data_IF_990076500590
#
_entry.id   IF_990076500590
#
_cell.length_a   1.000
_cell.length_b   1.000
_cell.length_c   1.000
_cell.angle_alpha   90.00
_cell.angle_beta   90.00
_cell.angle_gamma   90.00
#
_symmetry.space_group_name_H-M   'P 1'
#
loop_
_entity.id
_entity.type
_entity.pdbx_description
1 polymer ?
#
# COMPACT_ATOMS: atom_id res chain seq x y z
N UNK A 1 -103.63 62.91 -16.93
CA UNK A 1 -104.72 63.55 -17.65
C UNK A 1 -105.55 64.65 -16.47
N UNK A 2 -106.43 65.50 -16.52
CA UNK A 2 -106.72 65.96 -15.37
C UNK A 2 -108.29 65.16 -15.24
N UNK A 3 -108.83 64.66 -13.82
CA UNK A 3 -109.89 63.74 -14.11
C UNK A 3 -111.10 64.60 -13.80
N UNK A 4 -112.42 64.13 -14.80
CA UNK A 4 -113.34 64.66 -15.32
C UNK A 4 -114.42 64.01 -13.98
N UNK A 5 -114.77 64.51 -12.78
CA UNK A 5 -115.96 64.25 -12.11
C UNK A 5 -116.75 64.90 -11.81
N UNK A 6 -118.17 64.17 -11.78
CA UNK A 6 -119.27 65.49 -11.64
C UNK A 6 -119.59 64.82 -10.41
N UNK A 7 -120.90 65.51 -9.72
CA UNK A 7 -121.68 65.15 -8.93
C UNK A 7 -122.80 64.80 -9.17
N UNK A 8 -123.43 63.77 -8.11
CA UNK A 8 -125.01 63.93 -8.85
C UNK A 8 -125.42 62.90 -7.64
N UNK A 9 -126.49 63.57 -7.48
CA UNK A 9 -127.69 62.82 -6.00
C UNK A 9 -128.45 61.99 -6.29
N UNK A 10 -128.77 60.59 -6.14
CA UNK A 10 -129.38 59.61 -6.87
C UNK A 10 -130.32 58.79 -5.73
N UNK A 11 -131.64 58.63 -5.69
CA UNK A 11 -132.12 58.52 -4.39
C UNK A 11 -132.45 57.21 -4.50
N UNK A 12 -132.67 56.52 -3.21
CA UNK A 12 -133.03 54.79 -3.40
C UNK A 12 -134.57 54.96 -3.45
N UNK A 13 -135.14 55.92 -2.80
CA UNK A 13 -137.17 56.07 -2.51
C UNK A 13 -137.73 56.27 -3.52
N UNK A 14 -137.23 57.26 -4.65
CA UNK A 14 -137.92 57.24 -5.80
C UNK A 14 -137.14 57.02 -6.98
N UNK A 15 -137.70 57.83 -8.27
CA UNK A 15 -137.15 57.32 -9.66
C UNK A 15 -136.27 58.62 -10.13
N UNK A 16 -134.98 57.57 -10.69
CA UNK A 16 -133.94 59.18 -11.36
C UNK A 16 -133.48 58.74 -12.49
N UNK A 17 -134.33 58.82 -13.50
CA UNK A 17 -134.73 59.27 -14.48
C UNK A 17 -134.15 60.23 -15.59
N UNK A 18 -134.22 61.59 -14.33
CA UNK A 18 -133.86 63.08 -14.79
C UNK A 18 -132.20 62.92 -14.62
N UNK A 19 -131.38 61.19 -14.04
CA UNK A 19 -130.05 61.46 -13.93
C UNK A 19 -129.38 60.99 -15.06
N UNK A 20 -128.49 61.90 -15.91
CA UNK A 20 -127.89 61.43 -17.25
C UNK A 20 -126.42 61.69 -17.19
N UNK A 21 -125.54 60.76 -16.89
CA UNK A 21 -124.26 60.98 -16.66
C UNK A 21 -123.69 60.76 -18.11
N UNK A 22 -123.18 61.63 -18.92
CA UNK A 22 -122.62 61.43 -20.15
C UNK A 22 -120.99 60.90 -20.17
N UNK A 23 -120.75 60.33 -20.88
CA UNK A 23 -119.68 59.87 -21.13
C UNK A 23 -119.34 59.45 -22.66
N UNK A 24 -118.05 59.79 -23.16
CA UNK A 24 -117.57 59.24 -24.73
C UNK A 24 -116.81 57.97 -24.67
N UNK A 25 -117.12 57.29 -26.14
CA UNK A 25 -116.97 56.07 -26.36
C UNK A 25 -115.55 55.85 -26.25
N UNK A 26 -114.86 54.92 -25.30
CA UNK A 26 -113.29 54.73 -25.33
C UNK A 26 -112.94 55.14 -24.30
N UNK A 27 -113.28 55.94 -23.50
CA UNK A 27 -112.96 56.84 -22.10
C UNK A 27 -112.35 55.25 -21.07
N UNK A 28 -111.81 55.32 -20.22
CA UNK A 28 -111.28 54.49 -19.36
C UNK A 28 -110.18 54.91 -19.00
N UNK A 29 -109.70 53.93 -17.73
CA UNK A 29 -108.61 54.26 -16.80
C UNK A 29 -108.72 55.47 -16.35
N UNK A 30 -109.22 55.68 -15.34
CA UNK A 30 -109.52 56.93 -14.34
C UNK A 30 -109.67 57.91 -14.76
N UNK A 31 -109.79 58.36 -16.23
CA UNK A 31 -110.07 59.31 -16.84
C UNK A 31 -111.42 60.38 -17.11
N UNK A 32 -112.39 59.82 -16.87
CA UNK A 32 -113.43 59.90 -16.49
C UNK A 32 -114.62 59.30 -15.20
N UNK A 33 -115.16 59.59 -14.55
CA UNK A 33 -116.24 59.03 -13.39
C UNK A 33 -116.98 60.30 -13.05
N UNK A 34 -118.06 60.07 -11.78
CA UNK A 34 -118.74 60.76 -10.91
C UNK A 34 -118.75 60.11 -9.98
N UNK A 35 -119.48 61.19 -9.11
CA UNK A 35 -119.48 61.40 -7.48
C UNK A 35 -121.07 61.00 -7.48
N UNK A 36 -121.79 60.45 -6.64
CA UNK A 36 -122.61 59.66 -6.21
C UNK A 36 -123.01 60.13 -4.58
N UNK A 37 -124.26 60.87 -4.63
CA UNK A 37 -124.86 61.35 -2.97
C UNK A 37 -125.69 60.33 -2.71
N UNK A 38 -125.90 59.30 -2.19
CA UNK A 38 -126.95 58.48 -2.29
C UNK A 38 -127.99 58.71 -1.03
N UNK A 39 -129.35 59.02 -1.09
CA UNK A 39 -130.20 59.40 -0.54
C UNK A 39 -131.35 58.71 -0.15
N UNK A 40 -132.20 58.60 0.67
CA UNK A 40 -133.35 57.94 1.46
C UNK A 40 -133.84 59.06 2.12
N UNK A 41 -135.45 59.13 1.39
CA UNK A 41 -136.50 59.56 1.69
C UNK A 41 -135.91 61.24 2.20
N UNK A 42 -135.71 61.84 1.19
CA UNK A 42 -134.63 63.16 1.32
C UNK A 42 -133.37 63.45 2.45
N UNK A 43 -133.25 61.91 2.91
CA UNK A 43 -131.80 62.59 3.81
C UNK A 43 -130.81 61.22 3.35
N UNK A 44 -129.50 61.66 3.29
CA UNK A 44 -128.39 60.90 3.14
C UNK A 44 -128.21 59.74 3.59
N UNK A 45 -127.95 58.77 2.55
CA UNK A 45 -127.91 57.24 2.96
C UNK A 45 -126.32 56.87 3.02
N UNK A 46 -125.53 56.94 4.12
CA UNK A 46 -124.47 56.84 4.73
C UNK A 46 -124.15 55.48 4.44
N UNK A 47 -123.19 55.08 3.64
CA UNK A 47 -122.73 54.09 3.79
C UNK A 47 -121.49 53.31 4.42
N UNK A 48 -121.68 52.41 4.88
CA UNK A 48 -120.54 51.87 5.94
C UNK A 48 -119.31 50.96 5.11
N UNK A 49 -118.41 51.30 4.81
CA UNK A 49 -117.31 50.36 3.61
C UNK A 49 -117.00 49.56 3.93
N UNK A 50 -116.61 49.64 5.51
CA UNK A 50 -116.29 48.05 6.52
C UNK A 50 -117.04 46.97 5.71
N UNK A 51 -118.30 47.17 6.14
CA UNK A 51 -119.59 46.34 5.96
C UNK A 51 -120.48 45.61 4.51
N UNK A 52 -120.19 46.86 3.91
CA UNK A 52 -120.95 46.65 2.63
C UNK A 52 -119.68 46.79 1.28
N UNK A 53 -120.01 45.97 0.34
CA UNK A 53 -119.58 46.16 -1.22
C UNK A 53 -120.44 47.36 -1.91
N UNK A 54 -119.67 48.72 -2.32
CA UNK A 54 -120.57 49.30 -3.13
C UNK A 54 -120.05 49.22 -4.40
N UNK A 55 -121.32 48.57 -5.36
CA UNK A 55 -120.55 48.72 -6.94
C UNK A 55 -121.84 49.68 -7.61
N UNK A 56 -121.55 49.82 -9.06
CA UNK A 56 -122.53 50.31 -10.01
C UNK A 56 -122.40 49.28 -10.84
N UNK A 57 -123.98 48.54 -10.76
CA UNK A 57 -124.12 47.32 -11.57
C UNK A 57 -125.43 48.18 -12.75
N UNK A 58 -125.46 47.83 -14.00
CA UNK A 58 -125.89 47.82 -15.10
C UNK A 58 -125.97 47.40 -16.19
N UNK A 59 -126.91 47.64 -17.00
CA UNK A 59 -127.01 46.96 -18.51
C UNK A 59 -126.69 47.96 -19.68
N UNK A 60 -125.62 47.86 -20.23
CA UNK A 60 -125.01 48.51 -21.27
C UNK A 60 -126.03 48.37 -22.54
N UNK A 61 -125.51 49.54 -23.74
CA UNK A 61 -126.70 49.66 -24.95
C UNK A 61 -126.36 48.47 -25.83
N UNK A 62 -125.25 47.79 -25.57
CA UNK A 62 -125.14 45.97 -26.33
C UNK A 62 -126.15 45.26 -25.21
N UNK A 63 -126.20 45.61 -24.56
CA UNK A 63 -127.85 44.50 -23.49
C UNK A 63 -126.88 43.89 -22.39
N UNK A 64 -125.01 43.63 -22.67
CA UNK A 64 -124.28 43.18 -21.88
C UNK A 64 -124.53 43.88 -20.38
N UNK A 65 -124.67 43.06 -19.19
CA UNK A 65 -124.28 43.29 -18.05
C UNK A 65 -123.36 43.84 -17.10
N UNK A 66 -122.85 44.55 -16.53
CA UNK A 66 -121.23 45.04 -15.87
C UNK A 66 -122.44 45.02 -14.46
N UNK A 67 -120.72 45.06 -13.65
CA UNK A 67 -120.77 45.35 -12.21
C UNK A 67 -119.05 45.46 -11.39
N UNK A 68 -119.18 46.90 -11.74
CA UNK A 68 -117.63 47.22 -11.12
C UNK A 68 -117.51 47.70 -9.82
N UNK A 69 -116.95 47.78 -9.31
CA UNK A 69 -116.59 48.11 -7.14
C UNK A 69 -116.55 49.75 -7.69
N UNK A 70 -116.76 50.39 -6.77
CA UNK A 70 -116.99 51.72 -6.64
C UNK A 70 -116.16 51.74 -5.45
N UNK A 71 -115.56 53.20 -5.05
CA UNK A 71 -114.83 53.38 -3.60
C UNK A 71 -116.28 54.73 -3.09
N UNK A 72 -115.60 54.19 -1.72
CA UNK A 72 -116.54 55.63 -0.76
C UNK A 72 -115.42 56.65 -0.09
N UNK A 73 -115.82 57.93 -0.81
CA UNK A 73 -115.10 58.95 -0.26
C UNK A 73 -115.13 58.99 1.08
N UNK A 74 -114.37 59.39 1.56
CA UNK A 74 -114.32 60.00 3.07
C UNK A 74 -115.27 61.22 3.58
N UNK A 75 -116.21 61.53 2.42
CA UNK A 75 -117.64 62.62 3.02
C UNK A 75 -118.59 61.78 2.83
N UNK A 76 -118.42 60.00 2.44
CA UNK A 76 -119.61 59.44 2.40
C UNK A 76 -120.22 59.45 0.95
N UNK A 77 -119.47 59.61 -0.16
CA UNK A 77 -119.83 60.08 -1.21
C UNK A 77 -119.30 58.57 -2.05
N UNK A 78 -120.28 58.28 -3.28
CA UNK A 78 -119.97 56.87 -4.00
C UNK A 78 -119.07 57.31 -5.09
N UNK A 79 -117.56 56.83 -4.95
CA UNK A 79 -116.82 57.75 -6.48
C UNK A 79 -117.06 56.25 -7.48
N UNK A 80 -117.49 56.55 -8.64
CA UNK A 80 -117.31 55.53 -9.88
C UNK A 80 -116.53 56.21 -10.50
N UNK A 81 -115.70 55.34 -11.58
CA UNK A 81 -115.02 55.62 -12.35
C UNK A 81 -115.54 54.84 -13.48
N UNK A 82 -115.75 55.35 -14.54
CA UNK A 82 -116.60 54.93 -15.63
C UNK A 82 -115.33 54.33 -16.49
N UNK A 83 -114.89 53.00 -15.79
CA UNK A 83 -114.54 51.66 -16.97
C UNK A 83 -114.46 51.61 -18.04
N UNK A 84 -113.24 51.63 -18.91
CA UNK A 84 -113.68 51.24 -21.05
C UNK A 84 -114.37 50.63 -20.99
N UNK A 85 -114.86 49.32 -19.90
CA UNK A 85 -115.68 48.25 -20.63
C UNK A 85 -116.79 48.71 -20.21
N UNK A 86 -117.06 50.10 -20.01
CA UNK A 86 -119.25 50.95 -19.18
C UNK A 86 -118.92 51.39 -20.55
N UNK A 87 -118.02 52.54 -21.45
CA UNK A 87 -118.11 53.34 -22.04
C UNK A 87 -117.78 52.45 -23.67
N UNK A 88 -117.56 51.27 -23.48
CA UNK A 88 -117.29 50.34 -24.97
C UNK A 88 -117.93 50.77 -26.26
N UNK A 89 -119.48 51.00 -25.98
CA UNK A 89 -120.42 51.05 -26.43
C UNK A 89 -121.41 52.55 -26.43
N UNK A 90 -120.98 53.01 -27.73
CA UNK A 90 -121.93 54.18 -27.35
C UNK A 90 -123.78 53.99 -27.13
N UNK A 91 -124.55 54.79 -27.13
CA UNK A 91 -126.08 54.88 -26.51
C UNK A 91 -126.45 54.84 -25.31
N UNK A 92 -127.36 54.61 -24.65
CA UNK A 92 -127.77 54.95 -23.21
C UNK A 92 -127.86 53.44 -22.39
N UNK A 93 -127.08 53.75 -21.45
CA UNK A 93 -127.46 52.46 -20.59
C UNK A 93 -127.68 52.70 -19.25
N UNK A 94 -128.99 51.66 -18.90
CA UNK A 94 -129.26 51.30 -17.22
C UNK A 94 -128.70 51.36 -16.14
N UNK A 95 -128.23 51.85 -15.27
CA UNK A 95 -127.26 51.75 -14.13
C UNK A 95 -127.96 52.01 -12.67
N UNK A 96 -127.70 51.42 -11.99
CA UNK A 96 -127.79 51.35 -10.30
C UNK A 96 -127.18 51.22 -9.56
N UNK A 97 -126.91 52.10 -8.72
CA UNK A 97 -125.93 51.69 -7.48
C UNK A 97 -126.29 50.35 -6.66
N UNK A 98 -125.43 49.44 -6.53
CA UNK A 98 -125.87 48.09 -6.14
C UNK A 98 -124.90 48.16 -4.63
N UNK A 99 -125.88 48.27 -3.47
CA UNK A 99 -124.90 47.95 -2.00
C UNK A 99 -125.39 46.18 -2.07
N UNK A 100 -124.08 45.46 -1.60
CA UNK A 100 -124.08 44.62 -0.98
C UNK A 100 -123.34 44.57 0.02
N UNK A 101 -124.46 43.85 1.26
CA UNK A 101 -123.59 43.90 2.47
C UNK A 101 -122.81 42.49 2.60
N UNK A 102 -121.80 42.30 3.06
CA UNK A 102 -120.64 42.05 3.05
C UNK A 102 -120.81 40.19 3.59
N UNK A 103 -121.85 40.32 4.81
CA UNK A 103 -121.94 39.28 5.83
C UNK A 103 -123.13 38.08 5.42
N UNK A 104 -124.03 38.71 4.95
CA UNK A 104 -125.79 38.49 4.30
C UNK A 104 -125.70 38.10 2.88
N UNK A 105 -125.19 38.97 2.43
CA UNK A 105 -125.03 38.68 0.66
C UNK A 105 -126.12 39.70 0.12
N UNK A 106 -127.07 40.31 1.07
CA UNK A 106 -128.37 41.09 0.56
C UNK A 106 -127.64 42.23 0.04
N UNK A 107 -128.94 41.91 -1.49
CA UNK A 107 -128.49 43.40 -1.97
C UNK A 107 -129.81 44.80 -1.93
N UNK A 108 -129.31 45.66 -1.96
CA UNK A 108 -130.10 46.96 -1.70
C UNK A 108 -129.45 47.59 -3.19
N UNK A 109 -130.40 48.17 -4.12
CA UNK A 109 -130.21 49.19 -5.10
C UNK A 109 -130.53 50.19 -5.04
N UNK A 110 -130.41 51.36 -6.12
CA UNK A 110 -130.99 52.51 -6.09
C UNK A 110 -131.76 52.17 -7.55
N UNK A 111 -132.92 53.24 -7.56
CA UNK A 111 -134.08 52.93 -8.44
C UNK A 111 -132.88 53.49 -9.89
N UNK A 112 -132.83 53.27 -11.07
CA UNK A 112 -131.84 53.17 -11.73
C UNK A 112 -131.84 54.70 -12.35
N UNK A 113 -130.76 55.18 -12.92
CA UNK A 113 -130.50 56.33 -13.85
C UNK A 113 -129.56 55.72 -15.18
N UNK A 114 -129.15 56.84 -15.93
CA UNK A 114 -128.62 56.66 -17.30
C UNK A 114 -127.39 57.19 -16.86
N UNK A 115 -126.22 56.23 -17.71
CA UNK A 115 -125.11 56.49 -18.30
C UNK A 115 -125.29 56.89 -20.19
N UNK A 116 -125.03 58.09 -20.55
CA UNK A 116 -125.33 58.45 -21.95
C UNK A 116 -123.81 58.07 -22.44
N UNK A 117 -123.38 57.55 -23.09
CA UNK A 117 -122.13 57.22 -24.20
C UNK A 117 -121.79 57.92 -25.29
N UNK A 118 -121.55 59.06 -25.96
CA UNK A 118 -121.66 59.32 -27.13
C UNK A 118 -120.48 58.82 -27.56
N UNK A 119 -120.74 59.02 -28.94
CA UNK A 119 -119.71 57.68 -29.93
C UNK A 119 -118.54 59.02 -29.90
N UNK A 120 -117.58 58.20 -30.18
CA UNK A 120 -115.83 58.83 -30.63
C UNK A 120 -116.36 58.93 -32.06
N UNK A 121 -115.41 59.56 -32.79
CA UNK A 121 -115.19 59.78 -34.50
C UNK A 121 -114.15 58.26 -34.50
N UNK A 122 -113.41 57.93 -33.66
CA UNK A 122 -112.33 57.37 -34.13
C UNK A 122 -112.47 56.34 -32.59
N UNK A 123 -112.66 54.57 -33.62
CA UNK A 123 -112.39 53.46 -32.31
C UNK A 123 -111.60 52.73 -32.44
N UNK A 124 -110.63 52.53 -31.86
CA UNK A 124 -109.40 51.95 -31.74
C UNK A 124 -109.60 50.37 -31.30
N UNK A 125 -110.66 50.27 -30.77
CA UNK A 125 -111.04 48.90 -30.17
C UNK A 125 -111.47 47.85 -31.49
N UNK A 126 -112.00 48.35 -32.93
CA UNK A 126 -112.40 47.50 -33.79
C UNK A 126 -111.02 46.59 -34.58
N UNK A 127 -110.02 47.67 -34.13
CA UNK A 127 -108.49 47.26 -34.71
C UNK A 127 -107.48 46.05 -33.87
N UNK A 128 -107.78 46.17 -32.66
CA UNK A 128 -107.43 44.67 -32.06
C UNK A 128 -108.18 43.76 -31.98
N UNK A 129 -109.73 43.59 -31.73
CA UNK A 129 -109.93 42.12 -31.48
C UNK A 129 -109.79 41.63 -32.15
N UNK A 130 -109.47 41.99 -33.96
CA UNK A 130 -109.05 41.12 -35.26
C UNK A 130 -107.93 39.82 -35.22
N UNK A 131 -106.86 40.70 -34.61
CA UNK A 131 -105.66 40.04 -35.14
C UNK A 131 -105.41 38.95 -33.26
N UNK A 132 -105.47 39.25 -32.25
CA UNK A 132 -104.95 38.97 -30.86
C UNK A 132 -105.20 37.46 -31.06
N UNK A 133 -105.91 37.17 -31.31
CA UNK A 133 -105.62 34.72 -31.38
C UNK A 133 -104.54 34.80 -32.24
N UNK A 134 -104.02 35.07 -33.71
CA UNK A 134 -102.78 35.17 -34.19
C UNK A 134 -101.91 35.32 -33.38
N UNK A 135 -101.77 36.15 -32.60
CA UNK A 135 -100.46 36.74 -32.02
C UNK A 135 -100.45 35.65 -30.94
N UNK A 136 -101.69 35.41 -30.40
CA UNK A 136 -101.45 34.32 -29.26
C UNK A 136 -101.17 33.11 -29.42
N UNK A 137 -101.46 32.41 -30.47
CA UNK A 137 -101.19 31.27 -31.23
C UNK A 137 -99.78 31.15 -31.66
N UNK A 138 -99.23 32.34 -32.21
CA UNK A 138 -97.77 32.39 -32.55
C UNK A 138 -96.78 32.72 -31.46
N UNK A 139 -97.05 33.02 -30.40
CA UNK A 139 -96.30 32.62 -28.70
C UNK A 139 -96.41 32.01 -28.28
N UNK A 140 -97.38 30.98 -28.44
CA UNK A 140 -97.56 29.71 -27.86
C UNK A 140 -96.48 28.80 -28.36
N UNK A 141 -96.60 28.61 -29.82
CA UNK A 141 -95.69 28.05 -30.89
C UNK A 141 -94.26 28.75 -30.48
N UNK A 142 -93.88 29.57 -30.34
CA UNK A 142 -92.70 30.05 -29.80
C UNK A 142 -92.32 29.87 -28.49
N UNK A 143 -92.88 29.55 -27.77
CA UNK A 143 -92.83 29.29 -26.31
C UNK A 143 -93.03 27.69 -26.24
N UNK A 144 -93.42 26.60 -26.81
CA UNK A 144 -93.21 25.24 -27.25
C UNK A 144 -92.03 25.20 -27.78
N UNK A 145 -91.79 26.14 -28.96
CA UNK A 145 -90.28 25.57 -29.43
C UNK A 145 -88.92 25.93 -28.56
N UNK A 146 -89.16 27.01 -27.42
CA UNK A 146 -88.38 27.59 -26.75
C UNK A 146 -88.43 26.34 -25.79
N UNK A 147 -89.36 25.61 -25.04
CA UNK A 147 -89.51 24.56 -24.07
C UNK A 147 -88.54 23.33 -24.69
N UNK A 148 -88.78 22.64 -25.94
CA UNK A 148 -87.57 21.88 -26.76
C UNK A 148 -86.27 22.20 -27.13
N UNK A 149 -85.93 23.51 -27.25
CA UNK A 149 -84.42 24.34 -27.18
C UNK A 149 -83.80 24.15 -25.94
N UNK A 150 -84.56 24.40 -24.82
CA UNK A 150 -83.72 24.09 -23.67
C UNK A 150 -83.80 22.97 -23.27
N UNK A 151 -84.97 22.20 -23.54
CA UNK A 151 -85.11 20.43 -22.89
C UNK A 151 -83.50 19.91 -23.72
N UNK A 152 -83.17 20.22 -25.64
CA UNK A 152 -82.16 19.94 -25.53
C UNK A 152 -81.00 20.32 -25.33
N UNK A 153 -80.51 21.56 -24.86
CA UNK A 153 -79.89 21.87 -24.22
C UNK A 153 -79.14 21.73 -22.90
N UNK A 154 -80.34 21.06 -22.48
CA UNK A 154 -79.65 20.27 -21.06
C UNK A 154 -79.26 19.29 -20.90
N UNK A 155 -79.91 18.28 -22.03
CA UNK A 155 -79.28 16.98 -22.79
C UNK A 155 -77.86 17.02 -23.48
N UNK A 156 -77.89 18.40 -23.72
CA UNK A 156 -75.89 18.37 -24.07
C UNK A 156 -75.53 18.66 -23.05
N UNK A 157 -75.87 19.88 -22.36
CA UNK A 157 -75.02 19.83 -21.04
C UNK A 157 -74.68 18.63 -20.19
N UNK A 158 -76.07 18.24 -19.99
CA UNK A 158 -75.39 16.86 -19.27
C UNK A 158 -74.58 16.00 -19.39
N UNK A 159 -74.82 15.75 -21.32
CA UNK A 159 -74.23 15.08 -21.59
C UNK A 159 -72.53 15.24 -21.50
N UNK A 160 -72.29 16.97 -22.02
CA UNK A 160 -71.06 17.08 -22.22
C UNK A 160 -70.36 17.16 -20.55
N UNK A 161 -70.86 17.42 -19.36
CA UNK A 161 -70.34 17.29 -17.95
C UNK A 161 -70.31 16.14 -17.30
N UNK A 162 -70.95 15.09 -18.08
CA UNK A 162 -70.67 13.63 -18.13
C UNK A 162 -69.02 13.25 -18.67
N UNK A 163 -69.37 13.94 -20.12
CA UNK A 163 -67.56 13.61 -20.76
C UNK A 163 -66.73 14.29 -20.11
N UNK A 164 -66.56 15.75 -19.72
CA UNK A 164 -65.66 16.25 -18.80
C UNK A 164 -65.42 15.54 -17.21
N UNK A 165 -66.64 14.87 -16.54
CA UNK A 165 -66.23 14.29 -15.28
C UNK A 165 -65.35 13.17 -16.11
N UNK A 166 -65.49 11.97 -16.56
CA UNK A 166 -64.75 11.14 -16.85
C UNK A 166 -63.52 10.96 -17.43
N UNK A 167 -63.31 12.55 -18.44
CA UNK A 167 -61.74 12.82 -18.90
C UNK A 167 -61.06 13.29 -17.58
N UNK A 168 -61.54 14.14 -16.63
CA UNK A 168 -60.83 14.74 -15.21
C UNK A 168 -60.56 12.94 -14.51
N UNK A 169 -61.45 12.09 -14.58
CA UNK A 169 -61.10 11.15 -13.54
C UNK A 169 -60.13 10.06 -14.29
N UNK A 170 -59.72 10.16 -15.88
CA UNK A 170 -59.14 9.37 -16.46
C UNK A 170 -57.63 10.34 -16.38
N UNK A 171 -57.88 11.44 -16.80
CA UNK A 171 -56.44 12.42 -16.10
C UNK A 171 -56.04 12.23 -14.54
N UNK A 172 -57.10 12.11 -13.40
CA UNK A 172 -56.54 11.81 -12.15
C UNK A 172 -55.78 10.29 -11.75
N UNK A 173 -56.44 9.26 -12.65
CA UNK A 173 -55.66 8.16 -12.94
C UNK A 173 -54.19 7.97 -13.12
N UNK A 174 -54.31 8.59 -14.38
CA UNK A 174 -52.94 8.78 -14.85
C UNK A 174 -51.88 9.31 -14.38
N UNK A 175 -52.65 10.38 -13.53
CA UNK A 175 -51.31 11.71 -12.69
C UNK A 175 -50.90 10.69 -11.44
N UNK A 176 -51.83 9.83 -10.73
CA UNK A 176 -51.66 8.61 -9.85
C UNK A 176 -50.65 7.46 -10.42
N UNK A 177 -50.96 7.02 -11.53
CA UNK A 177 -49.75 6.22 -11.90
C UNK A 177 -48.35 7.05 -12.48
N UNK A 178 -48.67 8.04 -12.90
CA UNK A 178 -47.01 8.77 -12.88
C UNK A 178 -46.31 9.11 -11.87
N UNK A 179 -46.94 9.45 -11.06
CA UNK A 179 -46.84 10.02 -9.32
C UNK A 179 -46.17 8.40 -8.28
N UNK A 180 -46.91 7.15 -9.01
CA UNK A 180 -46.10 6.08 -8.02
C UNK A 180 -44.62 5.44 -9.29
N UNK A 181 -45.13 5.71 -10.33
CA UNK A 181 -43.92 5.31 -11.19
C UNK A 181 -42.37 6.32 -10.76
N UNK A 182 -42.67 7.46 -10.67
CA UNK A 182 -42.15 8.69 -10.12
C UNK A 182 -41.51 8.01 -8.89
N UNK A 183 -42.03 7.69 -8.17
CA UNK A 183 -41.72 7.16 -6.95
C UNK A 183 -40.50 6.03 -6.33
N UNK A 184 -40.97 5.30 -7.56
CA UNK A 184 -40.13 4.03 -7.49
C UNK A 184 -38.95 4.40 -8.54
N UNK A 185 -38.82 5.15 -9.34
CA UNK A 185 -37.57 5.79 -10.24
C UNK A 185 -36.49 6.38 -9.04
N UNK A 186 -37.35 7.45 -8.17
CA UNK A 186 -36.61 7.35 -7.10
C UNK A 186 -36.07 7.07 -5.96
N UNK A 187 -36.69 5.78 -5.55
CA UNK A 187 -36.29 4.91 -4.79
C UNK A 187 -35.04 3.57 -5.54
N UNK A 188 -35.37 3.69 -6.93
CA UNK A 188 -34.43 3.24 -7.52
C UNK A 188 -32.85 3.61 -8.22
N UNK A 189 -33.16 5.06 -7.92
CA UNK A 189 -31.80 5.81 -8.11
C UNK A 189 -31.41 6.03 -6.77
N UNK A 190 -31.87 6.39 -5.33
CA UNK A 190 -31.25 5.95 -4.39
C UNK A 190 -30.76 4.74 -3.60
N UNK A 191 -31.07 3.23 -4.42
CA UNK A 191 -30.49 2.04 -3.97
C UNK A 191 -29.29 2.03 -4.95
N UNK A 192 -29.48 2.86 -6.12
CA UNK A 192 -28.26 2.82 -7.36
C UNK A 192 -26.74 3.71 -6.32
N UNK A 193 -27.39 4.77 -5.72
CA UNK A 193 -25.84 5.65 -5.14
C UNK A 193 -25.78 4.97 -3.60
N UNK A 194 -26.38 3.82 -3.19
CA UNK A 194 -25.96 3.57 -1.41
C UNK A 194 -25.17 2.15 -2.08
N UNK A 195 -25.87 1.69 -3.72
CA UNK A 195 -24.59 0.38 -3.90
C UNK A 195 -23.08 0.94 -4.23
N UNK A 196 -23.16 2.45 -5.02
CA UNK A 196 -22.04 2.74 -5.67
C UNK A 196 -20.84 3.39 -4.11
N UNK A 197 -21.86 4.10 -3.66
CA UNK A 197 -21.50 4.18 -1.95
C UNK A 197 -20.35 3.26 -1.41
N UNK A 198 -20.93 2.05 -1.27
CA UNK A 198 -20.65 0.79 -0.52
C UNK A 198 -19.41 0.34 -1.56
N UNK A 199 -19.50 0.27 -3.00
CA UNK A 199 -18.35 0.14 -4.35
C UNK A 199 -17.41 0.90 -3.64
N UNK A 200 -17.44 2.15 -3.64
CA UNK A 200 -16.48 3.28 -3.62
C UNK A 200 -15.97 2.87 -1.70
N UNK A 201 -16.25 2.64 -0.56
CA UNK A 201 -15.69 2.11 0.58
C UNK A 201 -15.24 0.82 0.36
N UNK A 202 -15.37 0.07 0.28
CA UNK A 202 -14.68 -1.11 -0.94
C UNK A 202 -13.28 -0.80 -1.35
N UNK A 203 -13.35 -0.41 -2.39
CA UNK A 203 -12.76 0.04 -3.40
C UNK A 203 -10.75 0.67 -2.60
N UNK A 204 -11.93 1.91 -1.84
CA UNK A 204 -10.61 2.51 -0.37
C UNK A 204 -10.31 1.77 -0.21
N UNK A 205 -11.15 0.67 1.01
CA UNK A 205 -10.43 -0.53 1.61
C UNK A 205 -9.24 -1.23 1.06
N UNK A 206 -9.85 -1.63 -0.23
CA UNK A 206 -9.03 -2.38 -1.10
C UNK A 206 -7.40 -1.54 -1.32
N UNK A 207 -7.16 -0.45 -1.97
CA UNK A 207 -6.06 0.24 -2.11
C UNK A 207 -5.71 0.46 -0.81
N UNK A 208 -5.93 0.85 -0.04
CA UNK A 208 -5.40 0.82 1.59
C UNK A 208 -4.48 -0.42 1.82
N UNK A 209 -5.43 -1.61 1.85
CA UNK A 209 -4.32 -3.31 1.77
C UNK A 209 -3.61 -3.26 0.59
N UNK A 210 -4.01 -2.40 -0.67
CA UNK A 210 -2.73 -2.65 -0.99
C UNK A 210 -1.46 -2.02 -1.40
N UNK A 211 -1.06 -0.77 -0.55
CA UNK A 211 -0.45 0.33 -0.08
C UNK A 211 0.36 -0.37 1.19
N UNK A 212 -0.35 -1.32 2.09
CA UNK A 212 0.38 -1.79 3.76
C UNK A 212 1.03 -2.89 2.52
N UNK A 213 0.32 -3.95 1.73
CA UNK A 213 1.52 -4.96 1.28
C UNK A 213 2.54 -4.55 0.44
N UNK A 214 2.41 -3.27 -0.20
CA UNK A 214 3.67 -3.14 -0.70
C UNK A 214 4.49 -2.53 -0.45
N UNK A 215 3.97 -1.39 1.23
CA UNK A 215 5.04 -1.63 2.62
C UNK A 215 5.83 -2.63 2.46
N UNK A 216 5.08 -3.41 2.86
CA UNK A 216 5.75 -4.52 3.78
C UNK A 216 6.71 -5.37 2.77
N UNK A 217 6.56 -5.18 1.61
CA UNK A 217 7.59 -6.21 0.53
C UNK A 217 8.45 -4.77 0.48
N UNK A 218 8.67 -3.90 0.31
CA UNK A 218 9.81 -2.56 0.02
C UNK A 218 10.75 -2.73 1.53
N UNK A 219 9.86 -3.34 2.55
CA UNK A 219 10.90 -3.89 4.00
C UNK A 219 11.65 -5.18 3.57
N UNK A 220 10.84 -6.22 2.73
CA UNK A 220 11.12 -7.26 2.19
C UNK A 220 12.34 -7.26 1.66
N UNK A 221 12.34 -6.36 0.70
CA UNK A 221 13.71 -6.17 -0.51
C UNK A 221 14.84 -5.38 0.57
N UNK A 222 14.76 -4.40 1.50
CA UNK A 222 15.50 -3.58 2.27
C UNK A 222 16.33 -4.54 2.96
N UNK A 223 15.52 -6.03 3.75
CA UNK A 223 16.12 -6.99 4.38
C UNK A 223 17.11 -7.52 3.95
N UNK A 224 16.64 -8.13 2.99
CA UNK A 224 17.13 -9.03 1.67
C UNK A 224 18.43 -8.28 1.48
N UNK A 225 18.37 -6.94 0.75
CA UNK A 225 19.97 -6.76 0.60
C UNK A 225 20.49 -6.24 1.78
N UNK A 226 20.27 -5.88 3.08
CA UNK A 226 21.31 -6.12 3.70
C UNK A 226 21.71 -7.49 4.45
N UNK A 227 20.76 -8.58 4.27
CA UNK A 227 21.19 -9.60 4.16
C UNK A 227 22.47 -10.08 3.25
N UNK A 228 22.53 -9.80 1.91
CA UNK A 228 23.58 -10.04 0.78
C UNK A 228 25.08 -8.83 1.09
N UNK A 229 24.30 -7.84 1.72
CA UNK A 229 25.69 -7.38 1.97
C UNK A 229 26.86 -7.86 3.24
N UNK A 230 25.59 -8.10 4.29
CA UNK A 230 26.25 -9.21 5.67
C UNK A 230 27.04 -10.59 4.93
N UNK A 231 26.26 -11.04 3.95
CA UNK A 231 27.50 -12.36 3.16
C UNK A 231 28.36 -12.19 2.26
N UNK A 232 28.30 -10.97 1.67
CA UNK A 232 29.61 -10.37 1.08
C UNK A 232 30.44 -10.26 1.80
N UNK A 233 30.12 -9.83 3.02
CA UNK A 233 31.22 -9.59 4.19
C UNK A 233 32.04 -10.55 4.89
N UNK A 234 31.05 -11.30 4.84
CA UNK A 234 31.21 -12.95 5.83
C UNK A 234 32.56 -13.68 4.78
N UNK A 235 31.91 -13.71 3.21
CA UNK A 235 32.61 -14.40 2.33
C UNK A 235 34.59 -13.37 2.19
N UNK A 236 34.22 -12.33 2.38
CA UNK A 236 35.90 -11.65 2.06
C UNK A 236 36.38 -11.72 3.51
N UNK A 237 35.84 -11.79 4.85
CA UNK A 237 36.53 -12.61 5.98
C UNK A 237 37.09 -13.55 5.84
N UNK A 238 36.55 -14.54 5.12
CA UNK A 238 36.66 -16.06 4.65
C UNK A 238 37.86 -16.27 4.12
N UNK A 239 38.08 -14.80 3.07
CA UNK A 239 39.34 -15.10 2.13
C UNK A 239 40.29 -14.46 2.90
N UNK A 240 40.27 -13.50 3.57
CA UNK A 240 41.79 -13.09 4.68
C UNK A 240 41.72 -13.74 5.44
N UNK A 241 40.90 -14.91 5.83
CA UNK A 241 41.30 -15.88 6.56
C UNK A 241 42.03 -16.88 5.98
N UNK A 242 41.89 -17.27 4.59
CA UNK A 242 42.43 -18.22 3.85
C UNK A 242 43.65 -17.74 3.53
N UNK A 243 44.23 -15.87 3.14
CA UNK A 243 44.86 -15.79 2.82
C UNK A 243 46.30 -15.75 4.32
N UNK A 244 45.59 -16.23 4.98
CA UNK A 244 46.76 -15.82 6.63
C UNK A 244 46.77 -16.69 6.86
N UNK A 245 46.32 -17.99 6.63
CA UNK A 245 46.16 -19.44 6.79
C UNK A 245 47.58 -19.96 5.98
N UNK A 246 47.59 -19.62 4.30
CA UNK A 246 48.10 -19.79 3.35
C UNK A 246 49.72 -19.25 3.80
N UNK A 247 49.67 -18.01 3.93
CA UNK A 247 51.01 -16.99 4.70
C UNK A 247 51.43 -18.34 5.62
N UNK A 248 50.67 -18.76 7.06
CA UNK A 248 51.27 -19.44 8.02
C UNK A 248 52.06 -21.02 7.81
N UNK A 249 51.19 -21.56 6.82
CA UNK A 249 51.69 -22.76 6.31
C UNK A 249 52.66 -22.73 5.31
N UNK A 250 53.46 -21.45 4.36
CA UNK A 250 54.23 -21.21 3.88
C UNK A 250 55.55 -20.95 4.40
N UNK A 251 55.40 -19.90 5.79
CA UNK A 251 56.19 -19.62 7.20
C UNK A 251 56.85 -21.33 8.02
N UNK A 252 55.95 -21.68 8.28
CA UNK A 252 56.08 -23.01 8.90
C UNK A 252 56.80 -23.72 7.64
N UNK A 253 56.91 -24.20 6.43
CA UNK A 253 57.81 -25.20 5.69
C UNK A 253 59.18 -24.59 5.77
N UNK A 254 58.98 -23.09 5.58
CA UNK A 254 60.46 -22.70 5.41
C UNK A 254 61.19 -23.02 6.80
N UNK A 255 60.63 -22.18 8.15
CA UNK A 255 61.52 -23.30 8.86
C UNK A 255 61.42 -24.72 9.20
N UNK A 256 60.70 -25.83 8.80
CA UNK A 256 61.37 -26.60 8.64
C UNK A 256 62.52 -27.28 8.04
N UNK A 257 62.41 -26.40 6.27
CA UNK A 257 63.62 -26.54 5.62
C UNK A 257 64.82 -26.03 6.22
N UNK A 258 64.78 -25.01 7.16
CA UNK A 258 65.98 -23.92 7.81
C UNK A 258 66.10 -25.26 9.30
N UNK A 259 65.37 -25.67 9.98
CA UNK A 259 65.36 -26.65 10.40
C UNK A 259 66.48 -28.31 9.89
N UNK A 260 65.83 -28.66 8.67
CA UNK A 260 66.69 -29.63 8.31
C UNK A 260 68.23 -29.32 7.84
N UNK A 261 68.41 -28.30 7.45
CA UNK A 261 69.65 -27.74 7.24
C UNK A 261 70.86 -27.57 8.30
N UNK A 262 70.17 -27.02 9.17
CA UNK A 262 70.37 -26.94 10.94
C UNK A 262 70.97 -28.25 10.67
N UNK A 263 70.38 -29.41 10.65
CA UNK A 263 70.51 -30.63 11.43
C UNK A 263 71.51 -31.43 10.55
N UNK A 264 71.83 -30.71 9.33
CA UNK A 264 72.76 -31.34 8.52
C UNK A 264 73.99 -30.51 8.78
N UNK A 265 74.37 -29.37 9.08
CA UNK A 265 75.55 -29.05 9.52
C UNK A 265 75.41 -29.25 11.00
N UNK A 266 75.28 -29.48 12.08
CA UNK A 266 75.40 -30.40 13.05
C UNK A 266 75.92 -31.32 13.15
N UNK A 267 75.16 -32.19 12.12
CA UNK A 267 76.05 -33.29 11.83
C UNK A 267 77.42 -33.30 10.89
N UNK A 268 77.69 -32.43 9.91
CA UNK A 268 79.04 -32.32 9.86
C UNK A 268 79.82 -31.64 10.89
N UNK A 269 79.26 -30.97 11.39
CA UNK A 269 80.45 -30.48 13.04
C UNK A 269 80.59 -31.87 13.87
N UNK A 270 79.71 -32.75 14.30
CA UNK A 270 80.33 -33.88 14.98
C UNK A 270 81.22 -34.69 13.74
N UNK A 271 80.75 -34.77 12.91
CA UNK A 271 81.64 -35.80 11.90
C UNK A 271 83.26 -35.31 12.00
N UNK A 272 83.44 -33.59 11.89
CA UNK A 272 84.44 -33.17 12.09
C UNK A 272 85.20 -33.04 13.67
N UNK A 273 84.09 -32.86 13.93
CA UNK A 273 84.31 -33.07 15.89
C UNK A 273 85.81 -34.56 16.08
N UNK A 274 84.57 -35.44 15.32
CA UNK A 274 85.15 -37.21 15.60
C UNK A 274 86.16 -36.85 14.86
N UNK A 275 86.61 -36.68 13.73
CA UNK A 275 87.83 -36.24 13.05
C UNK A 275 88.91 -35.84 14.12
N UNK A 276 88.63 -34.72 14.39
CA UNK A 276 89.53 -34.03 15.19
C UNK A 276 90.05 -34.61 16.50
N UNK A 277 89.14 -35.44 17.52
CA UNK A 277 89.26 -36.56 18.17
C UNK A 277 90.39 -37.21 18.31
N UNK A 278 90.09 -37.91 16.57
CA UNK A 278 90.69 -39.32 16.11
C UNK A 278 92.67 -38.82 15.81
N UNK A 279 92.71 -37.30 15.08
CA UNK A 279 93.96 -36.77 14.58
C UNK A 279 94.53 -36.38 16.16
N UNK A 280 93.88 -35.75 17.19
CA UNK A 280 94.32 -35.64 18.48
C UNK A 280 95.09 -37.03 19.08
N UNK A 281 94.38 -38.20 19.04
CA UNK A 281 94.20 -39.06 19.51
C UNK A 281 95.62 -39.92 18.99
N UNK A 282 95.68 -39.61 17.40
CA UNK A 282 96.79 -39.89 16.74
C UNK A 282 98.13 -39.13 16.79
N UNK A 283 98.39 -38.18 17.17
CA UNK A 283 99.16 -37.38 17.14
C UNK A 283 99.47 -37.53 19.13
N UNK A 284 98.85 -37.67 20.03
CA UNK A 284 99.51 -38.46 21.66
C UNK A 284 100.02 -39.67 20.92
N UNK A 285 99.51 -40.63 20.30
CA UNK A 285 99.87 -42.03 19.94
C UNK A 285 101.26 -41.59 19.16
N UNK A 286 101.72 -41.20 18.48
CA UNK A 286 103.08 -40.62 18.35
C UNK A 286 103.99 -40.31 19.09
N UNK A 287 103.78 -38.75 19.41
CA UNK A 287 104.29 -38.15 20.84
C UNK A 287 104.93 -40.01 21.77
N UNK A 288 104.33 -40.19 22.35
CA UNK A 288 104.25 -41.72 23.52
C UNK A 288 105.20 -42.47 22.33
N UNK A 289 104.93 -42.84 21.48
CA UNK A 289 106.29 -43.30 20.65
C UNK A 289 107.34 -42.58 20.37
N UNK A 290 107.69 -41.75 19.94
CA UNK A 290 108.58 -40.64 20.40
C UNK A 290 109.24 -40.56 21.16
N UNK A 291 108.66 -40.43 22.64
CA UNK A 291 108.97 -40.10 24.23
C UNK A 291 109.65 -41.76 24.40
N UNK A 292 109.23 -42.88 24.10
CA UNK A 292 109.41 -44.02 24.50
C UNK A 292 110.99 -44.58 23.21
N UNK A 293 110.84 -43.97 22.26
CA UNK A 293 112.37 -44.14 21.99
C UNK A 293 113.43 -43.30 22.28
N UNK A 294 113.36 -42.16 22.75
CA UNK A 294 113.86 -41.01 23.03
C UNK A 294 114.62 -41.99 24.60
N UNK A 295 113.34 -42.47 25.46
CA UNK A 295 113.98 -42.99 26.66
C UNK A 295 114.93 -44.41 26.21
N UNK A 296 114.39 -45.13 25.43
CA UNK A 296 115.29 -46.04 25.14
C UNK A 296 116.76 -45.75 24.22
N UNK A 297 116.97 -44.38 23.63
CA UNK A 297 118.36 -43.79 23.81
C UNK A 297 118.83 -43.15 24.82
N UNK A 298 117.89 -42.10 25.58
CA UNK A 298 119.34 -42.32 27.01
C UNK A 298 119.32 -43.14 27.93
N UNK A 299 118.39 -44.44 27.89
CA UNK A 299 118.86 -45.14 29.20
C UNK A 299 119.79 -46.35 27.80
N UNK A 300 120.32 -46.50 26.39
CA UNK A 300 121.30 -47.15 25.75
C UNK A 300 122.96 -45.90 26.15
N UNK A 301 122.25 -44.58 26.01
CA UNK A 301 123.43 -43.68 26.30
C UNK A 301 124.20 -44.26 27.93
N UNK A 302 123.37 -43.84 28.97
CA UNK A 302 123.50 -43.80 30.26
C UNK A 302 124.28 -45.59 30.48
N UNK A 303 124.05 -46.62 29.57
CA UNK A 303 124.80 -47.75 29.84
C UNK A 303 126.25 -48.03 29.05
N UNK A 304 126.09 -47.31 27.98
CA UNK A 304 127.49 -47.18 27.07
C UNK A 304 128.71 -46.29 27.96
N UNK A 305 127.78 -45.03 28.76
CA UNK A 305 128.44 -44.33 29.76
C UNK A 305 129.34 -44.95 30.78
N UNK A 306 128.46 -46.12 31.83
CA UNK A 306 128.92 -46.69 32.83
C UNK A 306 129.35 -47.99 32.41
N UNK A 307 129.19 -48.54 30.46
CA UNK A 307 130.23 -49.41 30.80
C UNK A 307 132.24 -48.68 30.62
N UNK A 308 131.89 -46.89 29.74
CA UNK A 308 133.22 -46.71 29.91
C UNK A 308 133.94 -46.25 30.82
N UNK A 309 132.76 -46.15 32.05
CA UNK A 309 133.37 -45.98 33.23
C UNK A 309 133.88 -46.85 33.61
N UNK A 310 133.25 -48.23 33.84
CA UNK A 310 133.83 -49.44 34.08
C UNK A 310 135.48 -49.91 33.14
N UNK A 311 135.47 -49.42 32.24
CA UNK A 311 136.21 -49.16 31.03
C UNK A 311 137.57 -48.41 31.72
N UNK A 312 137.42 -47.82 32.07
CA UNK A 312 138.14 -46.95 32.69
C UNK A 312 138.41 -46.80 34.16
N UNK A 313 137.83 -47.32 35.19
CA UNK A 313 138.35 -48.29 36.52
C UNK A 313 138.96 -49.48 36.16
N UNK A 314 138.91 -50.09 35.05
CA UNK A 314 139.83 -51.30 35.13
C UNK A 314 141.44 -51.00 34.29
N UNK A 315 140.71 -49.58 33.32
CA UNK A 315 142.39 -49.12 33.34
C UNK A 315 143.07 -48.48 34.42
N UNK A 316 142.60 -47.73 35.01
CA UNK A 316 143.20 -47.51 35.89
C UNK A 316 143.27 -48.24 37.23
N UNK A 317 142.74 -49.15 37.11
CA UNK A 317 143.81 -50.44 37.67
C UNK A 317 144.96 -50.97 37.48
N UNK A 318 144.56 -51.12 36.20
CA UNK A 318 145.81 -51.77 35.11
C UNK A 318 147.13 -50.58 35.82
N UNK A 319 146.67 -49.94 35.88
CA UNK A 319 147.90 -48.02 35.98
C UNK A 319 148.47 -48.49 37.17
N UNK A 320 147.51 -48.77 38.33
CA UNK A 320 147.81 -49.13 39.48
C UNK A 320 148.65 -50.48 39.45
N UNK A 321 148.16 -51.13 38.90
CA UNK A 321 149.16 -52.53 39.28
C UNK A 321 150.68 -52.51 38.27
N UNK A 322 150.16 -51.76 37.44
CA UNK A 322 151.42 -51.69 36.40
C UNK A 322 152.62 -50.85 37.30
N UNK A 323 151.99 -49.61 38.43
CA UNK A 323 152.89 -49.14 39.24
C UNK A 323 153.18 -49.91 40.27
N UNK A 324 152.64 -50.47 41.38
CA UNK A 324 152.91 -51.33 41.62
C UNK A 324 153.76 -52.61 41.62
N UNK A 325 154.13 -52.93 40.39
CA UNK A 325 154.82 -53.79 39.35
C UNK A 325 156.52 -52.73 39.38
N UNK A 326 156.12 -51.98 38.62
CA UNK A 326 157.15 -50.77 38.84
C UNK A 326 158.04 -51.09 40.27
N UNK A 327 157.23 -50.30 41.21
CA UNK A 327 157.79 -49.79 42.64
C UNK A 327 158.16 -51.44 42.72
N UNK A 328 157.58 -52.40 42.90
CA UNK A 328 158.50 -53.82 43.29
C UNK A 328 159.44 -54.71 42.61
N UNK A 329 159.64 -53.75 41.30
CA UNK A 329 160.86 -53.47 40.43
C UNK A 329 162.21 -52.98 41.05
N UNK A 330 161.55 -51.20 41.59
CA UNK A 330 162.34 -50.58 42.25
C UNK A 330 162.88 -51.56 43.75
N UNK A 331 161.67 -51.60 44.34
CA UNK A 331 162.20 -52.62 45.65
C UNK A 331 163.33 -53.52 45.66
N UNK A 332 163.21 -54.90 44.36
CA UNK A 332 164.00 -55.56 43.67
C UNK A 332 164.92 -55.60 43.77
N UNK A 333 165.47 -53.96 42.72
CA UNK A 333 166.88 -53.23 42.37
C UNK A 333 167.44 -53.15 43.88
N UNK A 334 166.54 -52.37 44.27
CA UNK A 334 167.34 -51.42 45.58
C UNK A 334 167.91 -52.46 46.86
N UNK A 335 167.23 -53.43 47.22
CA UNK A 335 167.16 -54.55 47.93
C UNK A 335 168.53 -55.60 47.62
N UNK A 336 168.87 -55.84 46.06
CA UNK A 336 169.93 -56.39 45.92
C UNK A 336 169.40 -57.63 45.21
N UNK A 337 168.04 -57.80 44.61
CA UNK A 337 168.10 -59.22 44.00
C UNK A 337 168.32 -59.49 42.96
N UNK A 338 169.07 -58.69 42.17
CA UNK A 338 169.75 -58.68 41.14
C UNK A 338 170.85 -58.41 40.73
N UNK A 339 171.94 -59.26 42.15
CA UNK A 339 173.42 -59.40 42.11
C UNK A 339 173.57 -60.82 41.64
N UNK A 340 173.83 -61.34 40.37
CA UNK A 340 174.33 -62.60 40.10
C UNK A 340 175.51 -62.15 38.91
N UNK A 341 176.42 -62.50 38.66
CA UNK A 341 177.67 -63.00 38.03
C UNK A 341 177.35 -62.62 36.21
N UNK A 342 178.12 -61.45 36.38
CA UNK A 342 177.88 -61.05 34.35
C UNK A 342 178.43 -62.56 33.91
N UNK A 343 177.57 -63.23 33.26
CA UNK A 343 177.44 -64.13 32.53
C UNK A 343 177.90 -63.56 30.91
N UNK A 344 178.85 -64.53 30.51
CA UNK A 344 179.73 -64.42 29.12
C UNK A 344 178.28 -63.65 27.86
N UNK A 345 178.60 -62.89 27.07
CA UNK A 345 177.57 -62.51 25.89
C UNK A 345 177.60 -63.22 25.08
N UNK A 346 176.03 -63.95 25.09
CA UNK A 346 175.47 -65.32 24.24
C UNK A 346 174.65 -64.53 23.27
N UNK A 347 175.77 -64.50 21.59
CA UNK A 347 175.57 -64.98 20.84
C UNK A 347 173.73 -64.66 20.21
N UNK A 348 173.74 -63.69 19.24
CA UNK A 348 172.79 -63.61 18.53
C UNK A 348 171.87 -64.52 18.02
N UNK A 349 170.81 -64.58 18.32
CA UNK A 349 169.63 -66.12 17.85
C UNK A 349 169.27 -65.95 16.42
N UNK A 350 170.31 -65.97 15.28
CA UNK A 350 169.57 -66.48 14.05
C UNK A 350 169.35 -68.19 13.77
N UNK A 351 168.41 -68.49 13.70
CA UNK A 351 167.67 -69.93 13.54
C UNK A 351 168.61 -70.69 12.68
N UNK A 352 169.09 -70.95 12.84
CA UNK A 352 170.09 -72.10 11.76
C UNK A 352 170.04 -73.40 11.06
N UNK A 353 169.13 -74.04 11.82
CA UNK A 353 168.50 -75.44 11.16
C UNK A 353 166.95 -75.88 11.53
N UNK A 354 166.14 -76.02 10.27
CA UNK A 354 164.94 -75.70 10.39
C UNK A 354 164.62 -77.76 10.17
N UNK A 355 163.93 -78.23 10.89
CA UNK A 355 163.77 -80.15 10.90
C UNK A 355 162.97 -80.34 10.03
N UNK A 356 162.58 -81.44 9.31
CA UNK A 356 161.61 -81.52 8.65
C UNK A 356 160.16 -81.87 9.29
N UNK A 357 159.58 -81.14 8.23
CA UNK A 357 157.88 -80.52 8.69
C UNK A 357 158.04 -79.33 8.97
N UNK A 358 159.09 -78.37 9.33
CA UNK A 358 158.95 -76.84 9.71
C UNK A 358 159.27 -76.17 8.96
N UNK A 359 158.08 -74.94 9.30
CA UNK A 359 158.62 -73.76 8.26
C UNK A 359 159.26 -72.82 8.77
N UNK A 360 159.81 -71.51 7.99
CA UNK A 360 160.48 -70.29 9.03
C UNK A 360 160.08 -69.28 7.62
N UNK A 361 159.77 -67.98 8.56
CA UNK A 361 159.64 -66.42 8.55
C UNK A 361 159.95 -65.59 8.92
N UNK A 362 160.94 -64.97 7.66
CA UNK A 362 161.47 -63.54 7.71
C UNK A 362 161.41 -62.53 6.96
N UNK A 363 161.32 -61.56 7.73
CA UNK A 363 161.05 -60.62 6.86
C UNK A 363 162.73 -59.66 6.32
N UNK A 364 162.79 -59.22 5.49
CA UNK A 364 164.41 -59.11 4.76
C UNK A 364 163.87 -57.68 3.81
N UNK A 365 164.85 -57.03 3.96
CA UNK A 365 164.02 -55.33 3.11
C UNK A 365 162.92 -55.29 2.29
N UNK A 366 161.92 -55.58 3.58
CA UNK A 366 160.18 -55.28 3.32
C UNK A 366 160.04 -56.50 3.03
N UNK A 367 160.04 -57.51 2.30
CA UNK A 367 159.66 -58.92 1.69
C UNK A 367 159.62 -59.15 2.96
N UNK A 368 158.33 -60.25 2.58
CA UNK A 368 158.55 -61.65 3.98
C UNK A 368 158.91 -62.70 2.78
N UNK A 369 159.99 -63.15 3.43
CA UNK A 369 160.98 -64.22 2.94
C UNK A 369 160.44 -65.53 3.65
N UNK A 370 160.03 -66.64 2.64
CA UNK A 370 159.65 -68.09 3.36
C UNK A 370 160.81 -69.34 3.31
N UNK A 371 161.54 -69.82 4.31
CA UNK A 371 162.29 -70.65 3.84
C UNK A 371 162.04 -72.21 4.17
N UNK A 372 162.09 -72.89 3.54
CA UNK A 372 161.16 -74.04 3.67
C UNK A 372 162.38 -75.58 3.00
N UNK A 373 162.22 -76.63 3.23
CA UNK A 373 163.37 -77.67 2.93
C UNK A 373 162.30 -78.11 1.69
N UNK A 374 163.37 -78.32 0.19
CA UNK A 374 163.10 -78.52 -1.24
C UNK A 374 163.36 -80.12 -1.10
N UNK A 375 161.88 -80.91 -1.16
CA UNK A 375 161.68 -82.16 -1.97
C UNK A 375 160.37 -82.66 -0.86
N UNK A 376 160.03 -81.87 -0.56
CA UNK A 376 158.64 -82.25 0.67
C UNK A 376 157.86 -81.15 0.30
N UNK A 377 158.04 -79.88 -0.06
CA UNK A 377 157.14 -78.92 0.07
C UNK A 377 157.04 -78.50 -1.28
N UNK A 378 156.19 -78.37 -2.10
CA UNK A 378 156.06 -77.53 -3.27
C UNK A 378 155.80 -76.03 -3.49
N UNK A 379 156.56 -75.43 -3.89
CA UNK A 379 156.90 -73.94 -3.62
C UNK A 379 155.58 -73.19 -4.90
N UNK A 380 154.90 -73.63 -5.80
CA UNK A 380 153.42 -73.26 -6.26
C UNK A 380 152.47 -73.83 -5.58
N UNK A 381 152.44 -74.27 -4.69
CA UNK A 381 151.38 -74.34 -3.37
C UNK A 381 151.01 -73.15 -2.57
N UNK A 382 151.84 -72.28 -2.75
CA UNK A 382 151.55 -71.09 -1.32
C UNK A 382 150.88 -70.17 -2.81
N UNK A 383 149.96 -69.44 -2.14
CA UNK A 383 149.28 -68.31 -2.56
C UNK A 383 148.90 -67.29 -1.61
N UNK A 384 148.71 -65.81 -1.77
CA UNK A 384 147.98 -64.98 -1.15
C UNK A 384 146.29 -64.40 -1.17
N UNK A 385 145.29 -65.08 -0.22
CA UNK A 385 144.10 -65.33 -0.53
C UNK A 385 143.54 -63.39 -0.46
N UNK A 386 142.55 -63.29 -0.74
CA UNK A 386 142.32 -61.92 -1.70
C UNK A 386 141.65 -61.07 -0.16
N UNK A 387 142.14 -61.76 0.98
CA UNK A 387 142.38 -60.77 2.61
C UNK A 387 143.84 -60.75 2.68
N UNK A 388 144.22 -61.03 1.90
CA UNK A 388 145.93 -60.91 2.12
C UNK A 388 146.83 -61.80 2.90
N UNK A 389 146.39 -62.72 3.13
CA UNK A 389 146.74 -63.85 4.14
C UNK A 389 147.61 -65.01 2.88
N UNK A 390 148.90 -64.71 3.77
CA UNK A 390 149.68 -66.56 3.12
C UNK A 390 149.29 -67.61 3.15
N UNK A 391 148.62 -68.67 2.36
CA UNK A 391 148.33 -69.77 2.62
C UNK A 391 148.88 -70.91 1.45
N UNK A 392 148.98 -72.31 2.27
CA UNK A 392 149.47 -73.65 1.55
C UNK A 392 148.26 -74.35 1.35
N UNK A 393 148.13 -75.27 -0.24
CA UNK A 393 147.12 -75.68 -0.42
C UNK A 393 147.49 -76.87 -0.28
N UNK A 394 147.48 -78.23 1.05
CA UNK A 394 147.42 -79.62 0.93
C UNK A 394 146.67 -79.99 -0.14
N UNK A 395 146.98 -81.31 -0.69
CA UNK A 395 146.49 -81.97 -1.60
C UNK A 395 146.85 -83.33 -0.74
N UNK A 396 145.23 -83.64 -0.57
CA UNK A 396 145.05 -85.03 -0.60
C UNK A 396 146.01 -86.28 -0.76
#
# INVERSE_FOLDING_TARGET
MQEIYKHYIIDMSCNNNFVQVPTVQGDGNKVRGFEVELIANNVQYVVDPSSTYVCIGGTKPDTKQILNECEVTSQGYIHVDITQQMAAVAGRGDYSIVLIDKNTNTQLKSFPFYILTTPSSYSAQDITSSNEFGLLVEKINKVEKLNIDVQKLENTIKTNETARENAENDRIANEAVRTTNENARESAERARKDAEALRNTAETERNAKEAERDKEEQIRIAHEEERKANEAIRIHKEEERLISETARIEAELERKDEEALRQANERVRQTQESQRQLDTAFSIANVNEAAIHAQAASDYAKAQGDYANEQGGLANAAAISATEIKNELITMRDSGAFKGDKGDPGRDGVITTININQMAFQIVDGHLILTYETGNTNAEKFSINREGHLVYRVTA
#
